data_IF_423099497923
#
_entry.id   IF_423099497923
#
_cell.length_a   1.000
_cell.length_b   1.000
_cell.length_c   1.000
_cell.angle_alpha   90.00
_cell.angle_beta   90.00
_cell.angle_gamma   90.00
#
_symmetry.space_group_name_H-M   'P 1'
#
loop_
_entity.id
_entity.type
_entity.pdbx_description
1 polymer ?
#
# COMPACT_ATOMS: atom_id res chain seq x y z
N UNK A 1 -26.35 20.20 -29.51
CA UNK A 1 -25.80 18.97 -28.42
C UNK A 1 -25.18 17.79 -29.01
N UNK A 2 -24.12 17.47 -29.55
CA UNK A 2 -23.30 16.59 -30.37
C UNK A 2 -23.29 14.93 -29.02
N UNK A 3 -23.96 14.28 -29.80
CA UNK A 3 -23.96 12.50 -29.67
C UNK A 3 -22.60 12.56 -28.98
N UNK A 4 -22.61 12.06 -27.64
CA UNK A 4 -21.52 11.58 -27.16
C UNK A 4 -21.44 10.17 -27.79
N UNK A 5 -20.49 10.03 -28.28
CA UNK A 5 -20.28 8.38 -29.00
C UNK A 5 -18.84 7.62 -28.06
N UNK A 6 -19.62 6.89 -27.49
CA UNK A 6 -18.89 5.85 -26.80
C UNK A 6 -17.73 5.06 -27.71
N UNK A 7 -16.40 5.15 -27.65
CA UNK A 7 -15.68 4.67 -28.21
C UNK A 7 -15.57 2.97 -27.76
N UNK A 8 -15.27 2.48 -28.59
CA UNK A 8 -14.88 0.89 -28.12
C UNK A 8 -14.00 0.47 -28.04
N UNK A 9 -13.56 0.63 -27.09
CA UNK A 9 -11.97 0.19 -26.79
C UNK A 9 -12.04 -1.35 -26.81
N UNK A 10 -10.53 -1.07 -27.74
CA UNK A 10 -9.68 -2.26 -28.33
C UNK A 10 -9.43 -3.01 -26.96
N UNK A 11 -9.90 -4.80 -27.15
CA UNK A 11 -9.41 -5.49 -26.18
C UNK A 11 -7.99 -5.34 -25.30
N UNK A 12 -7.33 -4.97 -25.92
CA UNK A 12 -5.75 -4.62 -26.03
C UNK A 12 -5.93 -3.28 -25.39
N UNK A 13 -6.34 -2.18 -25.30
CA UNK A 13 -6.54 -1.50 -24.87
C UNK A 13 -6.85 -1.36 -22.98
N UNK A 14 -8.45 -2.40 -23.47
CA UNK A 14 -9.08 -2.82 -21.81
C UNK A 14 -7.44 -3.38 -21.32
N UNK A 15 -7.31 -4.53 -21.64
CA UNK A 15 -6.12 -4.94 -20.80
C UNK A 15 -4.99 -4.21 -20.52
N UNK A 16 -4.59 -3.10 -20.63
CA UNK A 16 -4.07 -2.09 -20.48
C UNK A 16 -4.59 -0.92 -19.43
N UNK A 17 -5.64 -0.52 -19.81
CA UNK A 17 -6.11 0.01 -18.56
C UNK A 17 -6.24 -0.87 -17.08
N UNK A 18 -6.83 -2.13 -17.81
CA UNK A 18 -6.37 -3.18 -16.63
C UNK A 18 -5.65 -2.77 -15.56
N UNK A 19 -4.19 -3.20 -16.17
CA UNK A 19 -3.18 -2.97 -15.33
C UNK A 19 -3.19 -1.61 -14.96
N UNK A 20 -3.61 -0.49 -15.52
CA UNK A 20 -3.41 0.57 -15.05
C UNK A 20 -4.78 0.50 -13.10
N UNK A 21 -5.48 0.03 -13.52
CA UNK A 21 -6.73 -0.38 -12.44
C UNK A 21 -5.93 -1.21 -11.26
N UNK A 22 -5.03 -2.34 -11.51
CA UNK A 22 -4.36 -3.20 -10.41
C UNK A 22 -2.97 -2.53 -10.00
N UNK A 23 -2.47 -1.98 -10.91
CA UNK A 23 -1.35 -1.02 -10.29
C UNK A 23 -1.25 -0.06 -9.74
N UNK A 24 -2.26 0.82 -10.12
CA UNK A 24 -2.63 2.34 -9.04
C UNK A 24 -3.25 3.02 -8.98
N UNK A 25 -4.74 1.90 -9.20
CA UNK A 25 -6.06 2.03 -9.27
C UNK A 25 -6.42 2.91 -9.79
N UNK A 26 -5.84 3.40 -11.27
CA UNK A 26 -6.16 4.36 -12.45
C UNK A 26 -5.81 6.07 -12.23
N UNK A 27 -4.59 6.02 -10.79
CA UNK A 27 -4.68 7.51 -10.56
C UNK A 27 -4.10 8.46 -11.31
N UNK A 28 -3.73 8.11 -12.58
CA UNK A 28 -3.33 8.83 -13.65
C UNK A 28 -4.61 9.58 -14.47
N UNK A 29 -5.87 8.64 -14.23
CA UNK A 29 -7.25 9.41 -15.17
C UNK A 29 -7.82 10.14 -14.10
N UNK A 30 -7.25 10.45 -12.63
CA UNK A 30 -8.23 11.31 -11.09
C UNK A 30 -8.19 12.66 -11.50
N UNK A 31 -8.93 12.83 -11.18
CA UNK A 31 -9.30 14.45 -10.90
C UNK A 31 -8.17 14.91 -9.48
N UNK A 32 -7.28 15.90 -9.38
CA UNK A 32 -6.37 16.03 -8.17
C UNK A 32 -8.12 16.20 -7.08
N UNK A 33 -8.05 15.73 -6.20
CA UNK A 33 -8.79 16.09 -5.21
C UNK A 33 -8.32 17.26 -4.09
N UNK A 34 -6.86 18.35 -4.57
CA UNK A 34 -6.52 19.12 -3.84
C UNK A 34 -6.82 20.41 -4.59
N UNK A 35 -7.54 20.83 -4.12
CA UNK A 35 -7.84 22.31 -4.94
C UNK A 35 -7.29 23.61 -4.38
N UNK A 36 -6.15 23.49 -3.60
CA UNK A 36 -5.39 24.53 -3.33
C UNK A 36 -4.66 25.13 -3.78
N UNK A 37 -4.45 26.65 -4.28
CA UNK A 37 -3.77 27.39 -5.55
C UNK A 37 -2.11 27.31 -4.36
N UNK A 38 -1.78 26.33 -3.87
CA UNK A 38 -0.45 26.15 -3.53
C UNK A 38 0.41 25.80 -4.68
N UNK A 39 1.57 25.80 -5.15
CA UNK A 39 2.54 25.26 -6.23
C UNK A 39 2.63 23.82 -5.93
N UNK A 40 2.42 22.79 -7.01
CA UNK A 40 2.71 21.67 -6.95
C UNK A 40 4.35 21.25 -7.00
N UNK A 41 4.97 20.49 -6.53
CA UNK A 41 6.33 19.89 -7.22
C UNK A 41 7.05 20.11 -8.43
N UNK A 42 6.15 19.72 -8.72
CA UNK A 42 6.46 19.28 -10.42
C UNK A 42 6.17 21.35 -10.74
N UNK A 43 5.86 22.25 -10.40
CA UNK A 43 5.86 23.75 -10.63
C UNK A 43 7.11 24.14 -10.12
N UNK A 44 7.34 23.81 -8.55
CA UNK A 44 8.72 24.03 -8.10
C UNK A 44 9.92 23.07 -8.44
N UNK A 45 9.41 22.05 -9.26
CA UNK A 45 11.16 21.07 -10.02
C UNK A 45 11.04 21.88 -11.01
N UNK A 46 10.17 22.21 -11.87
CA UNK A 46 10.37 22.97 -13.31
C UNK A 46 10.90 24.81 -13.11
N UNK A 47 10.65 25.43 -11.93
CA UNK A 47 11.07 26.19 -11.48
C UNK A 47 12.66 25.98 -10.90
N UNK A 48 13.15 24.98 -10.41
CA UNK A 48 14.49 25.01 -10.13
C UNK A 48 15.38 24.68 -11.61
N UNK A 49 14.68 23.81 -12.16
CA UNK A 49 15.10 23.24 -13.48
C UNK A 49 15.20 24.78 -14.77
N UNK A 50 14.32 25.13 -14.67
CA UNK A 50 14.16 26.85 -15.52
C UNK A 50 15.66 27.53 -15.04
N UNK A 51 15.36 27.26 -13.46
CA UNK A 51 16.45 28.36 -12.84
C UNK A 51 17.91 28.22 -13.57
N UNK A 52 18.05 26.80 -13.12
CA UNK A 52 19.36 26.00 -13.64
C UNK A 52 19.92 25.91 -14.85
N UNK A 53 18.22 26.04 -16.21
CA UNK A 53 18.86 26.06 -17.56
C UNK A 53 19.21 27.86 -18.14
N UNK A 54 18.59 28.67 -17.14
CA UNK A 54 19.07 29.97 -17.12
C UNK A 54 20.30 30.48 -16.67
N UNK A 55 20.91 29.97 -15.71
CA UNK A 55 22.31 29.75 -15.15
C UNK A 55 23.06 29.08 -15.80
N UNK A 56 22.80 28.13 -16.16
CA UNK A 56 23.34 27.16 -17.69
C UNK A 56 23.55 27.98 -19.01
N UNK A 57 22.78 28.77 -18.71
CA UNK A 57 22.30 29.32 -20.41
C UNK A 57 23.61 30.64 -20.99
N UNK A 58 24.94 30.14 -20.79
CA UNK A 58 26.18 30.68 -21.37
C UNK A 58 26.70 29.10 -22.16
N UNK A 59 26.19 27.99 -21.96
CA UNK A 59 26.92 26.88 -22.75
C UNK A 59 26.22 26.05 -22.66
N UNK A 60 25.30 25.48 -23.82
CA UNK A 60 24.74 24.14 -24.17
C UNK A 60 23.16 24.66 -23.80
N UNK A 61 22.19 24.69 -25.25
CA UNK A 61 21.07 24.28 -25.60
C UNK A 61 20.24 23.99 -26.59
N UNK A 62 21.00 22.32 -26.40
CA UNK A 62 20.86 21.44 -27.54
C UNK A 62 20.49 19.54 -26.92
N UNK A 63 20.46 19.66 -25.58
CA UNK A 63 20.14 18.15 -25.42
C UNK A 63 18.99 17.98 -24.22
N UNK A 64 17.66 18.44 -24.70
CA UNK A 64 16.39 17.98 -23.89
C UNK A 64 15.28 17.66 -25.08
N UNK A 65 15.48 17.87 -26.70
CA UNK A 65 14.63 17.54 -27.42
C UNK A 65 14.93 15.78 -27.99
N UNK A 66 15.65 15.10 -27.32
CA UNK A 66 16.16 14.13 -27.59
C UNK A 66 15.62 12.60 -27.14
N UNK A 67 15.23 13.20 -26.14
CA UNK A 67 14.51 11.74 -24.85
C UNK A 67 13.09 11.47 -25.68
N UNK A 68 12.72 11.66 -26.39
CA UNK A 68 11.11 11.72 -26.56
C UNK A 68 11.37 10.34 -28.12
N UNK A 69 12.74 10.16 -28.57
CA UNK A 69 12.61 9.32 -29.93
C UNK A 69 14.14 8.50 -30.08
N UNK A 70 14.71 7.93 -28.90
CA UNK A 70 16.01 7.55 -28.67
C UNK A 70 15.06 6.10 -28.68
N UNK A 71 16.13 5.11 -30.43
CA UNK A 71 16.07 4.08 -30.61
C UNK A 71 16.20 2.92 -29.64
N UNK A 72 15.93 2.11 -30.11
CA UNK A 72 16.22 0.44 -29.08
C UNK A 72 17.73 0.48 -29.46
N UNK A 73 18.46 1.30 -29.30
CA UNK A 73 19.86 1.22 -29.24
C UNK A 73 20.95 0.60 -28.25
N UNK A 74 21.74 -0.76 -28.33
CA UNK A 74 22.86 -0.91 -27.03
C UNK A 74 22.47 0.17 -25.89
N UNK A 75 22.29 -0.25 -24.88
CA UNK A 75 23.52 0.81 -23.82
C UNK A 75 24.75 -0.77 -23.18
N UNK A 76 26.16 -0.46 -24.22
CA UNK A 76 27.18 -1.49 -23.56
C UNK A 76 27.11 -1.30 -21.78
N UNK A 77 27.38 -1.86 -21.09
CA UNK A 77 27.43 -1.38 -19.77
C UNK A 77 28.99 -0.88 -19.39
N UNK A 78 28.61 0.66 -18.94
CA UNK A 78 30.01 0.95 -18.40
C UNK A 78 30.74 0.08 -17.39
N UNK A 79 32.13 -0.13 -17.24
CA UNK A 79 32.74 -1.01 -17.10
C UNK A 79 33.78 0.10 -15.98
N UNK A 80 33.09 1.59 -16.04
CA UNK A 80 33.74 2.10 -14.72
C UNK A 80 32.07 2.71 -13.56
N UNK A 81 31.85 1.47 -12.90
CA UNK A 81 30.71 1.80 -11.93
C UNK A 81 30.85 0.44 -10.84
N UNK A 82 30.55 0.61 -9.41
CA UNK A 82 30.11 -0.91 -8.21
C UNK A 82 29.19 -1.35 -9.38
N UNK A 83 28.32 -1.04 -10.56
CA UNK A 83 27.32 -1.97 -11.58
C UNK A 83 28.16 -3.12 -12.14
N UNK A 84 28.14 -4.35 -11.69
CA UNK A 84 29.10 -5.18 -12.47
C UNK A 84 28.00 -6.59 -13.49
N UNK A 85 26.89 -6.15 -13.83
CA UNK A 85 25.81 -6.77 -14.49
C UNK A 85 25.51 -6.61 -15.60
N UNK A 86 25.05 -7.41 -16.91
CA UNK A 86 24.74 -7.11 -18.20
C UNK A 86 23.23 -6.52 -17.62
N UNK A 87 22.73 -5.25 -17.97
CA UNK A 87 21.17 -5.15 -17.79
C UNK A 87 20.61 -5.82 -18.89
N UNK A 88 19.33 -6.00 -18.82
CA UNK A 88 18.43 -7.13 -19.11
C UNK A 88 17.54 -6.09 -20.07
N UNK A 89 16.92 -6.88 -20.96
CA UNK A 89 16.19 -6.03 -22.00
C UNK A 89 14.15 -5.88 -21.48
N UNK A 90 14.01 -4.79 -21.70
CA UNK A 90 12.11 -5.00 -21.99
C UNK A 90 11.86 -6.41 -22.36
N UNK A 91 10.90 -6.56 -21.65
CA UNK A 91 9.82 -7.46 -22.29
C UNK A 91 8.42 -8.07 -21.84
N UNK A 92 7.42 -8.42 -21.92
CA UNK A 92 5.99 -8.62 -21.26
C UNK A 92 5.62 -9.81 -21.07
N UNK A 93 7.20 -10.77 -20.65
CA UNK A 93 6.71 -12.35 -20.64
C UNK A 93 6.07 -11.76 -19.22
N UNK A 94 5.14 -13.32 -18.91
CA UNK A 94 4.60 -13.29 -17.54
C UNK A 94 5.44 -13.91 -16.62
N UNK A 95 6.68 -13.72 -16.39
CA UNK A 95 8.03 -14.20 -15.74
C UNK A 95 8.92 -12.92 -15.36
N UNK A 96 9.65 -13.56 -13.82
CA UNK A 96 10.81 -12.18 -13.70
C UNK A 96 12.11 -12.56 -14.53
N UNK A 97 12.52 -11.73 -15.20
CA UNK A 97 13.84 -11.30 -15.89
C UNK A 97 14.69 -10.95 -15.50
N UNK A 98 15.76 -11.91 -14.82
CA UNK A 98 17.13 -11.30 -14.39
C UNK A 98 18.26 -11.38 -15.40
N UNK A 99 19.39 -10.74 -14.79
CA UNK A 99 20.69 -10.81 -15.38
C UNK A 99 21.17 -11.75 -15.28
N UNK A 100 22.35 -12.30 -16.25
CA UNK A 100 23.47 -13.47 -16.26
C UNK A 100 23.57 -13.85 -15.14
N UNK A 101 23.90 -14.92 -14.51
CA UNK A 101 24.49 -15.10 -12.84
C UNK A 101 23.36 -15.36 -11.99
N UNK A 102 22.30 -14.56 -12.01
CA UNK A 102 21.50 -14.25 -11.25
C UNK A 102 19.98 -15.56 -11.20
N UNK A 103 19.50 -15.59 -10.26
CA UNK A 103 18.14 -16.06 -10.15
C UNK A 103 17.14 -16.03 -9.28
N UNK A 104 15.97 -16.20 -9.55
CA UNK A 104 14.51 -15.81 -8.09
C UNK A 104 14.35 -17.27 -7.61
N UNK A 105 13.13 -16.71 -6.46
CA UNK A 105 12.82 -18.24 -5.91
C UNK A 105 11.58 -17.25 -5.05
N UNK A 106 10.40 -18.07 -5.13
CA UNK A 106 9.45 -17.64 -3.99
C UNK A 106 9.53 -18.10 -2.77
N UNK A 107 9.87 -16.87 -1.55
CA UNK A 107 9.51 -16.62 -0.25
C UNK A 107 8.65 -17.54 -0.07
N UNK A 108 7.24 -16.56 0.21
CA UNK A 108 6.04 -16.76 0.88
C UNK A 108 5.25 -15.72 -0.77
N UNK A 109 3.81 -16.63 -0.44
CA UNK A 109 3.22 -15.96 -1.38
C UNK A 109 1.38 -15.76 -0.50
N UNK A 110 0.23 -15.12 -1.48
CA UNK A 110 -0.86 -14.80 -0.82
C UNK A 110 -1.66 -15.88 -0.54
N UNK A 111 -2.38 -16.00 0.92
CA UNK A 111 -2.72 -17.49 1.14
C UNK A 111 -1.44 -18.67 2.24
N UNK A 112 -0.61 -18.19 1.80
CA UNK A 112 0.50 -19.23 2.90
C UNK A 112 0.18 -19.35 3.96
N UNK A 113 0.22 -20.60 5.10
CA UNK A 113 -0.51 -20.39 5.92
C UNK A 113 0.80 -20.49 7.10
N UNK A 114 0.86 -19.39 8.00
CA UNK A 114 1.98 -18.68 8.90
C UNK A 114 2.01 -19.63 9.89
N UNK A 115 0.88 -20.41 10.28
CA UNK A 115 1.15 -21.69 11.42
C UNK A 115 0.88 -22.79 10.86
N UNK A 116 2.01 -23.42 12.07
CA UNK A 116 2.34 -25.05 11.67
C UNK A 116 1.18 -25.62 10.58
N UNK A 117 0.21 -25.50 11.49
CA UNK A 117 -1.14 -26.75 11.31
C UNK A 117 -1.98 -25.51 10.72
N UNK A 118 -1.92 -23.98 10.27
CA UNK A 118 -2.81 -23.04 9.64
C UNK A 118 -3.79 -23.64 8.59
N UNK A 119 -4.64 -23.09 8.63
CA UNK A 119 -5.48 -23.48 6.95
C UNK A 119 -4.72 -22.97 5.98
N UNK A 120 -5.35 -24.24 5.03
CA UNK A 120 -4.45 -24.08 3.25
C UNK A 120 -5.07 -23.11 2.95
N UNK A 121 -4.41 -22.75 1.87
CA UNK A 121 -5.09 -21.54 0.81
C UNK A 121 -6.17 -22.67 -0.01
N UNK A 122 -7.19 -21.96 -0.24
CA UNK A 122 -8.44 -22.18 -1.27
C UNK A 122 -9.07 -20.91 -1.93
N UNK A 123 -8.73 -20.70 -2.98
CA UNK A 123 -9.39 -19.48 -3.60
C UNK A 123 -11.28 -19.86 -3.95
N UNK A 124 -11.07 -21.47 -3.90
CA UNK A 124 -12.73 -21.54 -3.94
C UNK A 124 -13.46 -21.67 -2.73
N UNK A 125 -12.51 -21.63 -1.33
CA UNK A 125 -13.30 -22.00 0.23
C UNK A 125 -12.60 -20.97 1.27
N UNK A 126 -12.43 -19.46 0.42
CA UNK A 126 -11.84 -18.28 1.09
C UNK A 126 -12.79 -17.86 2.47
N UNK A 127 -12.05 -17.74 3.72
CA UNK A 127 -13.35 -17.54 4.82
C UNK A 127 -12.45 -16.21 5.64
N UNK A 128 -13.08 -15.57 6.33
CA UNK A 128 -12.21 -14.26 6.91
C UNK A 128 -11.44 -14.61 7.92
N UNK A 129 -12.02 -15.68 8.53
CA UNK A 129 -10.89 -16.55 9.87
C UNK A 129 -9.65 -17.41 9.01
N UNK A 130 -9.63 -18.08 7.68
CA UNK A 130 -8.73 -18.27 7.29
C UNK A 130 -7.68 -17.35 6.75
N UNK A 131 -7.99 -16.31 6.32
CA UNK A 131 -7.40 -14.98 6.00
C UNK A 131 -6.79 -14.42 6.61
N UNK A 132 -7.27 -13.99 7.71
CA UNK A 132 -6.54 -13.42 9.14
C UNK A 132 -5.15 -14.17 9.63
N UNK A 133 -5.60 -15.94 9.36
CA UNK A 133 -3.92 -16.95 9.50
C UNK A 133 -2.79 -17.15 8.27
N UNK A 134 -3.18 -16.05 7.50
CA UNK A 134 -2.77 -16.85 6.16
C UNK A 134 -1.89 -15.01 5.45
N UNK A 135 -0.90 -15.60 4.93
CA UNK A 135 -0.22 -14.45 3.88
C UNK A 135 -0.86 -13.59 3.66
N UNK A 136 -1.66 -12.48 3.31
CA UNK A 136 -1.60 -11.32 2.82
C UNK A 136 -1.87 -10.94 1.04
N UNK A 137 -2.93 -10.12 0.58
CA UNK A 137 -3.11 -10.45 -0.43
C UNK A 137 -2.03 -8.96 -1.23
N UNK A 138 -1.49 -8.66 -2.17
CA UNK A 138 -0.83 -7.07 -2.97
C UNK A 138 0.22 -7.11 -1.96
N UNK A 139 0.94 -8.01 -1.70
CA UNK A 139 2.94 -7.52 -0.74
C UNK A 139 3.70 -5.94 -1.55
N UNK A 140 3.47 -5.53 -0.21
CA UNK A 140 4.07 -3.90 -0.55
C UNK A 140 5.40 -4.01 -0.03
N UNK A 141 5.86 -3.00 0.77
CA UNK A 141 6.88 -2.98 1.58
C UNK A 141 6.98 -4.51 2.19
N UNK A 142 8.99 -4.21 2.08
CA UNK A 142 9.35 -5.35 2.86
C UNK A 142 10.77 -5.25 3.31
N UNK A 143 10.60 -4.97 4.68
CA UNK A 143 11.65 -5.07 5.79
C UNK A 143 11.96 -6.23 6.26
N UNK A 144 13.56 -6.50 5.49
CA UNK A 144 13.99 -7.36 6.48
C UNK A 144 14.64 -6.58 8.22
N UNK A 145 14.19 -7.78 9.02
CA UNK A 145 15.01 -7.67 10.32
C UNK A 145 15.91 -8.64 11.22
N UNK A 146 17.21 -8.35 11.61
CA UNK A 146 18.10 -9.12 11.87
C UNK A 146 17.45 -10.07 12.79
N UNK A 147 17.90 -11.35 12.42
CA UNK A 147 17.19 -12.40 14.11
C UNK A 147 18.55 -13.47 14.44
N UNK A 148 18.80 -12.88 15.82
CA UNK A 148 18.36 -12.18 16.82
C UNK A 148 18.44 -10.47 16.79
N UNK A 149 17.45 -9.62 17.39
CA UNK A 149 17.67 -8.09 17.22
C UNK A 149 19.29 -7.16 17.23
N UNK A 150 19.34 -6.87 16.87
CA UNK A 150 20.48 -5.54 16.89
C UNK A 150 22.30 -6.44 16.36
N UNK A 151 22.04 -8.00 15.89
CA UNK A 151 22.92 -8.82 15.09
C UNK A 151 23.01 -8.80 13.53
N UNK A 152 24.34 -8.74 12.86
CA UNK A 152 24.40 -8.95 11.53
C UNK A 152 24.52 -10.81 11.30
N UNK A 153 23.42 -10.89 11.87
CA UNK A 153 22.97 -12.66 11.41
C UNK A 153 22.69 -12.31 9.61
N UNK A 154 23.32 -13.17 9.06
CA UNK A 154 23.07 -13.06 7.21
C UNK A 154 22.58 -14.48 7.18
N UNK A 155 22.01 -15.12 7.71
CA UNK A 155 20.81 -16.13 7.45
C UNK A 155 19.94 -16.48 8.33
N UNK A 156 19.54 -15.70 8.72
CA UNK A 156 18.18 -15.57 9.69
C UNK A 156 17.61 -14.18 10.26
N UNK A 157 16.13 -14.35 9.84
CA UNK A 157 15.99 -12.69 9.67
C UNK A 157 14.20 -12.71 10.02
N UNK A 158 13.59 -11.30 10.58
CA UNK A 158 12.01 -11.16 10.21
C UNK A 158 12.09 -10.60 8.98
N UNK A 159 11.25 -10.75 7.87
CA UNK A 159 10.46 -10.53 6.99
C UNK A 159 9.04 -9.70 7.60
N UNK A 160 8.99 -8.39 7.53
CA UNK A 160 8.11 -7.56 7.26
C UNK A 160 7.27 -7.06 6.32
N UNK A 161 5.55 -7.28 6.01
CA UNK A 161 5.61 -7.47 4.41
C UNK A 161 3.99 -6.25 4.93
N UNK A 162 3.92 -5.41 3.96
CA UNK A 162 2.65 -4.63 3.96
C UNK A 162 1.94 -5.58 3.10
N UNK A 163 0.36 -5.19 3.23
CA UNK A 163 -0.35 -5.75 2.27
C UNK A 163 -1.60 -4.37 1.81
N UNK A 164 -1.04 -3.88 0.50
CA UNK A 164 -1.78 -3.05 0.68
C UNK A 164 -3.66 -2.80 0.67
N UNK A 165 -3.97 -3.33 -0.74
CA UNK A 165 -4.65 -3.61 -1.06
C UNK A 165 -5.57 -4.74 -1.91
N UNK A 166 -6.75 -5.21 -2.00
CA UNK A 166 -7.38 -6.27 -2.48
C UNK A 166 -8.08 -6.16 -4.07
N UNK A 167 -7.95 -7.62 -4.65
CA UNK A 167 -8.75 -7.14 -6.27
C UNK A 167 -9.47 -8.21 -6.14
N UNK A 168 -10.68 -8.27 -5.68
CA UNK A 168 -11.39 -8.73 -5.50
C UNK A 168 -12.10 -9.90 -6.66
N UNK A 169 -11.94 -8.76 -7.40
CA UNK A 169 -12.50 -9.74 -9.08
C UNK A 169 -11.08 -10.74 -8.94
N UNK A 170 -10.09 -10.89 -8.84
CA UNK A 170 -9.06 -11.98 -9.16
C UNK A 170 -8.94 -12.86 -7.53
N UNK A 171 -9.75 -12.47 -6.70
CA UNK A 171 -9.78 -12.89 -4.65
C UNK A 171 -10.91 -14.27 -5.19
N UNK A 172 -11.62 -13.38 -5.54
CA UNK A 172 -13.08 -14.20 -5.69
C UNK A 172 -13.50 -15.06 -6.38
N UNK A 173 -13.76 -16.36 -6.50
CA UNK A 173 -14.48 -17.35 -7.98
C UNK A 173 -15.93 -16.35 -7.97
N UNK A 174 -16.28 -15.60 -9.36
CA UNK A 174 -17.81 -15.50 -9.85
C UNK A 174 -17.96 -14.30 -8.91
N UNK A 175 -17.10 -13.21 -8.95
CA UNK A 175 -17.03 -11.71 -7.98
C UNK A 175 -17.79 -11.16 -9.07
N UNK A 176 -19.33 -10.25 -8.09
CA UNK A 176 -19.80 -9.29 -8.97
C UNK A 176 -19.39 -8.07 -8.84
N UNK A 177 -18.70 -7.52 -9.92
CA UNK A 177 -18.03 -6.17 -9.91
C UNK A 177 -18.70 -4.91 -9.14
N UNK A 178 -18.47 -3.93 -7.99
CA UNK A 178 -19.33 -3.70 -7.56
C UNK A 178 -20.32 -3.61 -6.38
N UNK A 179 -20.61 -4.87 -6.56
CA UNK A 179 -21.88 -5.75 -5.48
C UNK A 179 -21.12 -6.72 -4.85
N UNK A 180 -19.88 -6.75 -3.95
CA UNK A 180 -19.36 -7.42 -3.41
C UNK A 180 -20.73 -8.28 -2.25
N UNK A 181 -20.11 -9.05 -1.85
CA UNK A 181 -21.30 -10.07 -0.25
C UNK A 181 -20.59 -9.94 0.62
N UNK A 182 -21.30 -10.30 1.82
CA UNK A 182 -20.23 -10.07 3.14
C UNK A 182 -19.33 -10.56 3.43
N UNK A 183 -19.28 -11.88 3.35
CA UNK A 183 -17.83 -12.59 3.21
C UNK A 183 -17.07 -12.44 2.79
N UNK A 184 -17.13 -11.72 1.49
CA UNK A 184 -15.96 -11.49 0.49
C UNK A 184 -15.20 -10.04 1.33
N UNK A 185 -15.86 -9.07 1.86
CA UNK A 185 -15.76 -8.43 2.18
C UNK A 185 -14.64 -8.01 3.82
N UNK A 186 -15.32 -9.56 4.45
CA UNK A 186 -14.83 -9.65 5.60
C UNK A 186 -13.54 -10.29 5.27
N UNK A 187 -13.31 -11.08 4.01
CA UNK A 187 -11.79 -11.40 4.01
C UNK A 187 -10.95 -10.44 3.26
N UNK A 188 -11.51 -10.08 2.34
CA UNK A 188 -10.80 -8.38 2.22
C UNK A 188 -10.15 -7.41 3.06
N UNK A 189 -11.02 -7.02 4.55
CA UNK A 189 -10.24 -6.62 5.50
C UNK A 189 -9.22 -7.57 6.39
N UNK A 190 -9.37 -8.60 6.30
CA UNK A 190 -8.51 -9.60 6.55
C UNK A 190 -7.07 -9.60 6.16
N UNK A 191 -7.13 -9.49 4.48
CA UNK A 191 -6.35 -9.35 3.40
C UNK A 191 -5.10 -8.50 3.58
N UNK A 192 -5.75 -7.03 3.91
CA UNK A 192 -4.62 -6.02 4.48
C UNK A 192 -4.20 -6.28 5.66
N UNK A 193 -2.94 -5.16 5.43
CA UNK A 193 -1.97 -5.19 6.70
C UNK A 193 -0.79 -5.27 6.51
N UNK A 194 -0.17 -5.66 7.31
CA UNK A 194 1.38 -6.92 7.44
C UNK A 194 1.24 -8.19 8.09
N UNK A 195 2.05 -8.20 7.34
CA UNK A 195 2.28 -10.03 8.05
C UNK A 195 4.07 -10.32 8.09
N UNK A 196 4.65 -10.35 9.38
CA UNK A 196 5.31 -10.62 9.78
C UNK A 196 5.60 -12.33 10.15
N UNK A 197 6.93 -12.67 9.31
CA UNK A 197 7.43 -13.82 9.30
C UNK A 197 8.76 -14.53 9.38
N UNK A 198 9.85 -15.24 10.44
CA UNK A 198 10.73 -15.46 10.11
C UNK A 198 11.19 -16.00 9.16
N UNK A 199 12.50 -15.93 8.98
CA UNK A 199 12.95 -16.44 7.13
C UNK A 199 13.83 -16.78 7.64
N UNK A 200 14.50 -18.01 6.73
CA UNK A 200 15.92 -18.85 7.54
C UNK A 200 16.73 -19.14 5.71
N UNK A 201 17.96 -18.69 5.69
CA UNK A 201 18.62 -19.41 4.33
C UNK A 201 18.95 -20.77 4.43
N UNK A 202 18.57 -21.70 3.45
CA UNK A 202 19.15 -23.07 3.38
C UNK A 202 20.31 -23.39 2.59
N UNK A 203 21.14 -23.10 2.66
CA UNK A 203 22.40 -22.99 1.45
C UNK A 203 22.14 -21.92 0.74
N UNK A 204 23.36 -21.59 0.26
CA UNK A 204 23.71 -20.57 -0.48
C UNK A 204 22.78 -20.08 -1.47
N UNK A 205 22.06 -18.60 -1.17
CA UNK A 205 21.23 -18.14 -1.69
C UNK A 205 19.28 -18.40 -1.84
N UNK A 206 19.04 -19.43 -0.87
CA UNK A 206 17.40 -20.50 -0.73
C UNK A 206 17.10 -19.90 -0.24
N UNK A 207 16.18 -18.79 0.08
CA UNK A 207 15.08 -18.33 1.62
C UNK A 207 13.77 -19.02 1.50
N UNK A 208 14.15 -19.12 3.00
CA UNK A 208 12.48 -20.18 2.73
C UNK A 208 12.31 -19.39 4.16
N UNK A 209 10.55 -18.89 4.37
CA UNK A 209 9.71 -18.85 5.73
C UNK A 209 9.82 -20.11 6.02
N UNK A 210 9.80 -19.76 7.69
CA UNK A 210 9.42 -20.53 8.78
C UNK A 210 8.18 -20.85 9.15
N UNK A 211 7.03 -21.57 8.32
CA UNK A 211 5.86 -21.78 9.27
C UNK A 211 5.83 -22.32 10.13
N UNK A 212 4.54 -21.68 11.57
CA UNK A 212 4.83 -21.92 12.97
C UNK A 212 5.98 -21.46 13.61
N UNK A 213 6.56 -20.55 13.01
CA UNK A 213 7.44 -19.73 13.87
C UNK A 213 6.70 -18.93 14.70
N UNK A 214 7.04 -18.64 16.61
CA UNK A 214 6.31 -17.50 17.42
C UNK A 214 6.36 -16.09 16.74
N UNK A 215 7.52 -15.86 16.02
CA UNK A 215 7.21 -14.41 15.65
C UNK A 215 6.42 -14.52 14.17
N UNK A 216 5.62 -15.35 13.77
CA UNK A 216 4.76 -15.05 12.37
C UNK A 216 3.12 -14.22 13.21
N UNK A 217 3.01 -13.77 12.16
CA UNK A 217 2.16 -12.46 13.07
C UNK A 217 1.23 -11.98 11.41
N UNK A 218 -0.22 -11.69 12.23
CA UNK A 218 -0.93 -10.97 11.36
C UNK A 218 -1.09 -9.66 11.77
N UNK A 219 -1.62 -8.31 11.07
CA UNK A 219 -2.17 -7.30 11.58
C UNK A 219 -3.10 -6.84 10.46
N UNK A 220 -4.12 -6.92 10.32
CA UNK A 220 -5.16 -6.61 9.75
C UNK A 220 -6.13 -5.50 9.83
N UNK A 221 -6.62 -4.79 9.17
CA UNK A 221 -7.95 -4.12 8.87
C UNK A 221 -8.88 -4.51 10.29
N UNK A 222 -8.79 -5.03 10.76
CA UNK A 222 -9.69 -5.86 12.22
C UNK A 222 -8.65 -5.60 13.71
N UNK A 223 -7.26 -5.83 13.31
CA UNK A 223 -6.50 -5.67 14.74
C UNK A 223 -6.27 -4.20 15.43
N UNK A 224 -6.73 -4.43 16.58
CA UNK A 224 -6.61 -3.55 17.42
C UNK A 224 -5.29 -2.64 17.56
N UNK A 225 -5.38 -1.41 17.32
CA UNK A 225 -4.25 -0.43 17.29
C UNK A 225 -4.74 0.74 18.32
N UNK A 226 -3.49 1.25 18.41
CA UNK A 226 -3.48 2.47 19.21
C UNK A 226 -3.26 3.73 18.98
N UNK A 227 -4.06 4.88 19.15
CA UNK A 227 -3.53 6.35 18.61
C UNK A 227 -2.91 6.73 19.49
N UNK A 228 -1.46 7.34 19.43
CA UNK A 228 -0.59 7.89 20.17
C UNK A 228 0.53 9.26 19.37
N UNK A 229 0.14 9.86 20.36
CA UNK A 229 0.86 11.27 20.26
C UNK A 229 -0.45 12.27 20.47
N UNK A 230 -0.26 13.52 20.12
CA UNK A 230 -0.93 15.21 20.11
C UNK A 230 -2.53 15.00 19.87
N UNK A 231 -2.62 14.28 19.27
CA UNK A 231 -4.24 13.92 18.34
C UNK A 231 -4.65 13.20 18.94
N UNK A 232 -4.20 11.89 20.00
CA UNK A 232 -4.53 11.02 20.54
C UNK A 232 -6.13 12.00 21.11
N UNK A 233 -6.96 11.03 21.59
CA UNK A 233 -8.32 11.55 22.34
C UNK A 233 -8.66 12.82 21.91
N UNK A 234 -8.53 13.62 20.95
CA UNK A 234 -9.21 14.37 20.05
C UNK A 234 -10.56 14.46 20.35
N UNK A 235 -11.33 15.54 20.40
CA UNK A 235 -12.81 15.05 19.68
C UNK A 235 -12.82 13.97 17.84
N UNK A 236 -11.84 14.81 17.38
CA UNK A 236 -11.83 14.38 15.78
C UNK A 236 -11.70 13.25 15.35
N UNK A 237 -10.91 12.35 17.00
CA UNK A 237 -10.91 10.76 16.96
C UNK A 237 -11.93 10.09 17.39
N UNK A 238 -12.57 10.27 17.79
CA UNK A 238 -13.67 9.84 18.92
C UNK A 238 -14.72 9.24 17.73
N UNK A 239 -15.18 7.93 18.36
CA UNK A 239 -16.61 7.32 17.43
C UNK A 239 -17.43 6.78 18.11
N UNK A 240 -18.45 6.17 17.64
CA UNK A 240 -19.43 5.37 18.80
C UNK A 240 -19.26 4.19 19.16
N UNK A 241 -17.98 3.68 18.75
CA UNK A 241 -17.37 2.19 19.45
C UNK A 241 -15.94 3.02 20.07
N UNK A 242 -15.77 3.91 20.20
CA UNK A 242 -14.25 4.09 20.98
C UNK A 242 -14.27 5.85 21.56
N UNK A 243 -15.15 6.29 22.17
CA UNK A 243 -15.53 7.39 22.57
C UNK A 243 -14.35 7.80 23.65
N UNK A 244 -13.49 7.21 23.79
CA UNK A 244 -12.12 7.44 24.03
C UNK A 244 -10.91 8.24 23.13
N UNK A 245 -11.30 7.92 21.71
CA UNK A 245 -10.84 8.14 20.66
C UNK A 245 -8.88 7.96 20.77
N UNK A 246 -8.39 6.75 21.36
CA UNK A 246 -7.56 6.54 21.41
C UNK A 246 -6.76 4.98 21.41
N UNK A 247 -7.67 4.00 20.97
CA UNK A 247 -8.03 3.12 20.27
C UNK A 247 -8.31 3.12 18.81
N UNK A 248 -8.01 2.16 17.52
CA UNK A 248 -8.84 1.98 16.23
C UNK A 248 -8.82 0.79 15.79
N UNK A 249 -9.67 -0.15 15.29
CA UNK A 249 -9.30 -1.29 14.89
C UNK A 249 -9.02 -1.03 13.38
N UNK A 250 -7.60 -1.43 13.14
CA UNK A 250 -6.64 -2.02 12.05
C UNK A 250 -6.36 -1.15 11.47
N UNK A 251 -5.48 -1.01 10.25
CA UNK A 251 -4.58 -0.50 9.57
C UNK A 251 -4.83 -0.83 8.20
N UNK A 252 -4.79 0.21 7.47
CA UNK A 252 -5.87 0.20 6.24
C UNK A 252 -4.65 1.06 4.90
N UNK A 253 -4.63 0.27 3.84
CA UNK A 253 -3.71 0.76 2.44
C UNK A 253 -2.12 1.18 2.91
N UNK A 254 -1.26 -0.16 3.59
CA UNK A 254 -0.51 -0.49 3.87
C UNK A 254 1.07 -0.46 2.51
N UNK A 255 0.76 0.88 2.57
CA UNK A 255 2.14 0.85 0.98
C UNK A 255 3.59 0.47 1.47
N UNK A 256 4.39 1.51 1.27
CA UNK A 256 5.97 1.22 1.83
C UNK A 256 5.99 1.81 3.26
N UNK A 257 6.95 2.05 3.99
CA UNK A 257 7.14 2.08 5.26
C UNK A 257 8.59 2.47 5.03
N UNK A 258 9.48 1.87 6.20
CA UNK A 258 10.91 2.41 7.17
C UNK A 258 10.91 1.21 8.47
N UNK A 259 11.94 1.58 8.61
CA UNK A 259 12.82 0.78 9.56
C UNK A 259 13.37 1.99 11.02
N UNK A 260 12.91 1.91 11.98
CA UNK A 260 13.78 2.49 12.83
C UNK A 260 15.09 1.92 13.24
N UNK A 261 15.97 2.48 14.13
CA UNK A 261 17.25 2.28 14.30
C UNK A 261 17.22 1.43 15.88
N UNK A 262 16.03 1.58 16.66
CA UNK A 262 15.46 0.86 17.40
C UNK A 262 14.88 -0.58 17.55
N UNK A 263 14.66 -0.94 16.15
CA UNK A 263 14.42 -2.24 15.42
C UNK A 263 13.05 -2.49 15.27
N UNK A 264 12.17 -1.62 15.47
CA UNK A 264 10.46 -1.42 14.99
C UNK A 264 10.58 -1.11 13.46
N UNK A 265 8.98 -1.75 12.82
CA UNK A 265 8.81 -1.67 11.41
C UNK A 265 7.65 -0.10 11.40
N UNK A 266 7.94 0.90 10.29
CA UNK A 266 6.78 2.00 10.49
C UNK A 266 6.44 1.55 9.36
N UNK A 267 4.88 1.19 8.89
CA UNK A 267 3.84 0.94 8.03
C UNK A 267 3.14 2.29 8.17
N UNK A 268 3.09 2.52 6.49
CA UNK A 268 2.22 3.46 5.91
C UNK A 268 1.04 3.78 5.54
N UNK A 269 0.16 4.12 6.11
CA UNK A 269 -1.44 4.65 5.54
C UNK A 269 -1.51 5.35 4.38
N UNK A 270 -1.52 4.94 3.26
CA UNK A 270 -1.57 5.57 2.02
C UNK A 270 -3.01 5.96 1.19
N UNK A 271 -3.73 5.44 0.65
CA UNK A 271 -5.21 5.41 -0.09
C UNK A 271 -6.00 4.96 1.15
N UNK A 272 -6.05 5.19 2.17
CA UNK A 272 -7.04 5.00 3.35
C UNK A 272 -8.46 5.51 3.00
N UNK A 273 -8.55 6.65 2.02
CA UNK A 273 -9.78 7.42 1.69
C UNK A 273 -10.74 6.50 0.71
N UNK A 274 -10.29 5.58 0.00
CA UNK A 274 -11.07 5.10 -1.13
C UNK A 274 -12.20 3.71 -0.30
N UNK A 275 -11.84 3.36 0.69
CA UNK A 275 -12.50 2.51 1.92
C UNK A 275 -13.90 3.61 2.19
N UNK A 276 -14.07 4.76 2.86
CA UNK A 276 -15.21 5.43 3.05
C UNK A 276 -15.96 5.80 2.13
N UNK A 277 -17.53 5.85 2.53
CA UNK A 277 -18.61 6.15 1.71
C UNK A 277 -18.80 7.17 1.77
N UNK A 278 -20.36 7.54 1.00
CA UNK A 278 -21.38 8.12 1.59
C UNK A 278 -21.31 9.47 2.78
N UNK A 279 -20.17 10.30 1.86
CA UNK A 279 -19.99 11.95 2.35
C UNK A 279 -21.26 12.48 1.93
N UNK A 280 -21.77 12.73 0.65
CA UNK A 280 -22.68 13.71 0.53
C UNK A 280 -23.84 13.15 1.61
N UNK A 281 -23.95 12.14 2.30
CA UNK A 281 -25.08 12.22 3.60
C UNK A 281 -24.79 12.94 4.42
N UNK A 282 -24.11 13.13 4.98
CA UNK A 282 -23.79 14.47 6.18
C UNK A 282 -24.20 15.82 5.33
N UNK A 283 -24.56 16.23 6.59
CA UNK A 283 -24.98 18.03 6.62
C UNK A 283 -23.46 18.69 5.68
N UNK A 284 -23.74 19.67 4.83
CA UNK A 284 -22.91 20.49 4.32
C UNK A 284 -22.10 21.26 4.81
N UNK A 285 -23.13 21.93 5.90
CA UNK A 285 -22.44 22.87 7.08
C UNK A 285 -21.37 21.81 8.26
N UNK A 286 -21.26 20.51 8.04
CA UNK A 286 -20.41 20.05 8.94
C UNK A 286 -19.07 20.28 8.51
N UNK A 287 -17.94 20.60 9.75
CA UNK A 287 -17.11 20.68 9.46
C UNK A 287 -16.14 19.81 8.94
N UNK A 288 -16.48 18.67 8.95
CA UNK A 288 -15.72 17.41 8.83
C UNK A 288 -15.41 17.08 7.15
N UNK A 289 -16.89 17.59 6.69
CA UNK A 289 -17.17 17.38 5.26
C UNK A 289 -16.21 18.35 4.08
N UNK A 290 -15.57 19.54 4.89
CA UNK A 290 -14.83 19.82 4.05
C UNK A 290 -12.85 19.12 3.99
N UNK A 291 -12.89 18.85 5.68
CA UNK A 291 -11.64 17.86 5.11
C UNK A 291 -11.94 16.26 4.58
N UNK A 292 -12.94 15.69 5.07
CA UNK A 292 -12.99 14.68 3.79
C UNK A 292 -13.14 14.81 2.37
N UNK A 293 -13.64 15.49 2.43
CA UNK A 293 -13.43 15.91 0.76
C UNK A 293 -11.97 16.59 0.26
N UNK A 294 -11.42 17.52 1.08
CA UNK A 294 -10.00 17.85 1.00
C UNK A 294 -8.92 16.07 1.17
N UNK A 295 -9.47 15.05 1.34
CA UNK A 295 -8.45 13.36 0.92
C UNK A 295 -9.01 12.93 0.08
N UNK A 296 -10.50 13.47 -0.65
CA UNK A 296 -10.92 12.70 -1.71
C UNK A 296 -11.89 11.43 -1.37
N UNK A 297 -12.52 11.39 -0.05
CA UNK A 297 -13.44 10.63 0.29
C UNK A 297 -14.45 10.53 -0.35
N UNK A 298 -15.25 9.58 -1.32
CA UNK A 298 -15.98 9.62 -1.97
C UNK A 298 -17.55 10.27 -2.12
N UNK A 299 -18.63 10.78 -2.39
CA UNK A 299 -19.69 11.74 -2.30
C UNK A 299 -20.68 10.61 -2.29
N UNK A 300 -20.56 9.21 -3.15
CA UNK A 300 -21.75 8.25 -2.75
C UNK A 300 -20.86 7.24 -2.09
N UNK A 301 -21.42 5.89 -2.78
CA UNK A 301 -20.56 4.19 -2.57
C UNK A 301 -18.98 4.74 -2.60
N UNK A 302 -18.32 3.76 -1.98
CA UNK A 302 -16.78 3.61 -1.97
C UNK A 302 -16.74 2.59 -3.21
N UNK A 303 -15.19 2.39 -3.30
CA UNK A 303 -15.15 1.71 -4.94
C UNK A 303 -15.32 0.26 -4.24
N UNK A 304 -15.29 -0.09 -3.10
CA UNK A 304 -14.91 -0.92 -2.24
C UNK A 304 -16.43 -1.39 -1.86
N UNK A 305 -17.37 -0.33 -1.87
CA UNK A 305 -18.84 -0.81 -1.19
C UNK A 305 -18.81 -1.56 0.51
N UNK A 306 -17.61 -1.69 1.11
CA UNK A 306 -17.79 -1.72 2.65
C UNK A 306 -18.33 -0.93 3.49
N UNK A 307 -18.67 -0.32 3.17
CA UNK A 307 -19.63 0.55 4.20
C UNK A 307 -21.29 -0.03 4.36
N UNK A 308 -21.60 -0.79 3.73
CA UNK A 308 -22.82 -1.85 3.11
C UNK A 308 -22.59 -2.72 4.17
N UNK A 309 -21.66 -3.32 4.93
CA UNK A 309 -21.34 -4.48 5.81
C UNK A 309 -20.62 -4.04 7.13
N UNK A 310 -20.17 -3.30 7.00
CA UNK A 310 -19.48 -2.71 8.31
C UNK A 310 -19.70 -0.84 8.25
N UNK A 311 -20.50 -0.74 9.14
CA UNK A 311 -20.76 0.65 9.33
C UNK A 311 -19.43 1.88 9.67
N UNK A 312 -18.27 1.46 9.78
CA UNK A 312 -17.18 2.14 10.32
C UNK A 312 -16.66 3.16 8.99
N UNK A 313 -17.23 2.26 7.89
CA UNK A 313 -16.71 2.66 6.07
C UNK A 313 -17.90 3.25 5.49
N UNK A 314 -19.21 3.81 6.80
CA UNK A 314 -20.25 4.62 6.54
C UNK A 314 -20.03 6.31 7.41
N UNK A 315 -19.29 7.08 6.58
CA UNK A 315 -19.34 8.12 6.87
C UNK A 315 -20.54 9.18 7.50
N UNK A 316 -21.28 8.44 7.17
CA UNK A 316 -22.95 8.92 7.39
C UNK A 316 -23.61 8.42 8.95
N UNK A 317 -22.79 7.23 8.96
CA UNK A 317 -22.72 6.82 10.56
C UNK A 317 -22.16 7.00 11.33
N UNK A 318 -20.72 6.50 11.27
CA UNK A 318 -19.25 7.15 11.60
C UNK A 318 -18.23 7.95 10.90
N UNK A 319 -18.85 9.56 10.95
CA UNK A 319 -18.19 10.66 10.35
C UNK A 319 -16.71 10.76 10.69
N UNK A 320 -15.79 10.25 12.28
CA UNK A 320 -15.03 10.65 12.88
C UNK A 320 -14.53 9.22 12.49
N UNK A 321 -14.52 7.92 12.18
CA UNK A 321 -13.66 6.89 11.50
C UNK A 321 -12.49 7.29 10.46
N UNK A 322 -12.78 7.86 9.22
CA UNK A 322 -11.76 8.20 8.63
C UNK A 322 -10.39 9.04 8.99
N UNK A 323 -11.08 9.72 9.89
CA UNK A 323 -9.77 10.20 10.59
C UNK A 323 -8.71 9.56 11.47
N UNK A 324 -9.47 8.30 11.65
CA UNK A 324 -7.94 7.24 12.61
C UNK A 324 -7.44 6.34 11.69
N UNK A 325 -7.32 6.74 10.23
CA UNK A 325 -6.46 6.31 9.33
C UNK A 325 -6.32 7.23 8.55
N UNK A 326 -5.13 6.91 7.78
CA UNK A 326 -3.73 7.91 7.21
C UNK A 326 -2.52 8.24 8.28
N UNK A 327 -2.13 7.47 8.76
CA UNK A 327 -1.38 7.75 9.61
C UNK A 327 -0.20 6.59 9.33
N UNK A 328 1.13 6.79 10.21
CA UNK A 328 2.24 6.01 10.51
C UNK A 328 2.21 5.34 11.18
N UNK A 329 1.99 3.68 10.94
CA UNK A 329 1.72 3.10 12.29
C UNK A 329 3.31 2.09 12.61
N UNK A 330 3.28 2.33 13.76
CA UNK A 330 4.56 1.62 14.16
C UNK A 330 4.18 0.35 14.97
N UNK A 331 4.92 -1.10 14.39
CA UNK A 331 5.11 -2.62 15.16
C UNK A 331 6.78 -2.78 15.35
N UNK A 332 6.49 -2.99 16.36
CA UNK A 332 7.58 -4.24 16.97
C UNK A 332 7.47 -5.06 15.96
N UNK A 333 7.92 -5.91 15.20
CA UNK A 333 8.13 -7.07 14.48
C UNK A 333 8.82 -8.65 15.52
N UNK A 334 8.86 -8.38 16.80
CA UNK A 334 10.19 -8.87 17.37
C UNK A 334 9.13 -9.60 18.82
N UNK A 335 8.01 -8.84 18.71
CA UNK A 335 6.72 -8.78 19.69
C UNK A 335 5.77 -9.54 19.12
N UNK A 336 5.32 -10.96 19.40
CA UNK A 336 4.05 -10.99 18.48
C UNK A 336 2.71 -10.36 19.16
N UNK A 337 3.23 -9.63 20.57
CA UNK A 337 1.67 -9.63 21.54
C UNK A 337 1.94 -7.72 21.30
N UNK A 338 2.93 -7.31 20.67
CA UNK A 338 2.79 -5.58 20.48
C UNK A 338 1.13 -4.92 19.88
N UNK A 339 0.90 -4.39 20.88
CA UNK A 339 -0.05 -3.44 19.90
C UNK A 339 0.25 -2.69 19.29
N UNK A 340 0.26 -2.41 17.68
CA UNK A 340 -0.02 -1.57 16.74
C UNK A 340 0.35 -0.12 17.13
N UNK A 341 1.31 0.88 16.89
CA UNK A 341 0.80 2.28 17.39
C UNK A 341 0.73 3.34 16.57
N UNK A 342 -0.32 3.76 16.28
CA UNK A 342 -0.22 4.92 15.00
C UNK A 342 0.05 6.30 15.51
N UNK A 343 0.84 6.62 14.82
CA UNK A 343 1.99 7.77 15.52
C UNK A 343 1.66 9.11 15.03
N UNK A 344 0.27 9.83 15.68
CA UNK A 344 -0.22 11.52 15.24
C UNK A 344 1.02 12.26 14.80
N UNK A 345 2.33 12.35 15.89
CA UNK A 345 2.87 13.03 15.86
C UNK A 345 3.74 13.20 14.55
N UNK A 346 3.25 12.39 13.48
CA UNK A 346 4.20 12.56 11.63
C UNK A 346 2.98 13.21 11.06
N UNK A 347 1.85 13.87 11.50
CA UNK A 347 1.12 13.77 11.16
C UNK A 347 -0.20 12.89 9.99
N UNK A 348 -0.77 13.19 9.54
CA UNK A 348 -2.24 12.69 8.82
C UNK A 348 -2.24 12.74 7.13
N UNK A 349 -1.73 12.05 6.75
CA UNK A 349 -2.01 12.20 5.04
C UNK A 349 -1.81 11.12 4.62
N UNK A 350 -1.57 11.25 3.29
CA UNK A 350 -1.84 9.52 2.29
C UNK A 350 0.12 9.30 2.33
N UNK A 351 0.12 8.44 3.30
CA UNK A 351 1.74 8.13 3.51
C UNK A 351 2.28 6.96 2.64
N UNK A 352 3.00 7.59 1.52
CA UNK A 352 3.93 6.47 1.00
C UNK A 352 4.90 5.62 1.66
N UNK A 353 5.55 6.42 2.34
CA UNK A 353 7.41 5.89 3.14
C UNK A 353 7.45 6.66 4.69
N UNK A 354 8.38 5.74 5.41
CA UNK A 354 8.63 6.68 6.68
C UNK A 354 10.41 6.48 6.76
N UNK A 355 10.80 7.04 5.40
CA UNK A 355 12.47 6.44 5.74
C UNK A 355 12.79 6.84 6.80
N UNK A 356 14.05 6.39 7.97
CA UNK A 356 14.75 6.88 8.88
C UNK A 356 16.39 7.16 8.08
N UNK A 357 16.77 8.31 8.22
CA UNK A 357 18.08 8.52 7.36
C UNK A 357 19.21 8.51 8.95
#
# INVERSE_FOLDING_TARGET
MSPRRTLQLSPAVTAWLQKCRWACGEKCFTESCNHSENPTFEAILAQRVSRRTALRGVAGVALVLALGQASLSHTEGSTRGRLTFRPIRLNSDDRVTVPEGYGTTVVIRWGDPLESWGPEFRVDAQSPEAQARQFGYNADFVGLFPLPLLTNNPNRGLLAVNHEYTNPELMFPNYRQGDPEPWQVAVELEAHGVTIVEITQRGRGNWVYLRGSRYNRRITATTRCELTGPAAGSDWLKTSADPTGTVVLGTLNNCAGGKTPWGTLLTCEENFHQYFGNLDALDSTDPRVAVHKRYGIPAGKSERVWERFDRRFDVSREPNEPFRFGWVVEIDPYDPTFVPKKRTALGRFKHEAAPVV
#
